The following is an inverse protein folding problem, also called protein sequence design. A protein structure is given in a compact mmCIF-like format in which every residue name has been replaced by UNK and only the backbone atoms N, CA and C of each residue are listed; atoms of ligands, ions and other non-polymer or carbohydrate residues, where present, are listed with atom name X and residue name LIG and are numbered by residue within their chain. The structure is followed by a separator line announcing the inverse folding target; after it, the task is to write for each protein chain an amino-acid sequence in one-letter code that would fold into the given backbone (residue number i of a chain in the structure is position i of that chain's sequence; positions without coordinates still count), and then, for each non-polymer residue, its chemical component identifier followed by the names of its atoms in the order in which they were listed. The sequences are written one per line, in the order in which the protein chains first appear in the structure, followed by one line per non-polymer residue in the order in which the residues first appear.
data_IF_060968706568
#
_entry.id   IF_060968706568
#
_cell.length_a   1.000
_cell.length_b   1.000
_cell.length_c   1.000
_cell.angle_alpha   90.00
_cell.angle_beta   90.00
_cell.angle_gamma   90.00
#
_symmetry.space_group_name_H-M   'P 1'
#
loop_
_entity.id
_entity.type
_entity.pdbx_description
1 polymer ?
#
# COMPACT_ATOMS: atom_id res chain seq x y z
N UNK A 1 34.37 -15.92 -11.37
CA UNK A 1 34.28 -15.61 -9.48
C UNK A 1 33.87 -14.66 -8.69
N UNK A 2 35.28 -13.53 -8.87
CA UNK A 2 35.15 -12.32 -8.26
C UNK A 2 34.44 -11.39 -8.55
N UNK A 3 34.19 -10.74 -9.59
CA UNK A 3 32.84 -10.40 -10.21
C UNK A 3 31.82 -10.53 -9.43
N UNK A 4 31.37 -11.80 -8.88
CA UNK A 4 29.78 -12.07 -9.01
C UNK A 4 30.02 -11.85 -7.47
N UNK A 5 31.33 -12.39 -6.66
CA UNK A 5 31.29 -12.24 -5.03
C UNK A 5 31.16 -10.44 -4.80
N UNK A 6 31.68 -10.06 -6.06
CA UNK A 6 31.57 -8.19 -5.55
C UNK A 6 29.84 -7.69 -5.73
N UNK A 7 29.72 -8.55 -6.79
CA UNK A 7 28.03 -8.01 -6.82
C UNK A 7 27.42 -8.76 -5.51
N UNK A 8 27.52 -9.21 -5.07
CA UNK A 8 26.70 -9.72 -3.57
C UNK A 8 27.22 -8.76 -2.79
N UNK A 9 28.39 -8.70 -2.34
CA UNK A 9 28.55 -7.95 -1.16
C UNK A 9 27.93 -6.13 -1.46
N UNK A 10 28.28 -5.64 -3.27
CA UNK A 10 27.50 -4.55 -2.90
C UNK A 10 25.98 -4.72 -3.01
N UNK A 11 25.00 -6.15 -3.22
CA UNK A 11 24.07 -5.98 -2.74
C UNK A 11 23.59 -6.08 -1.63
N UNK A 12 24.50 -6.79 -0.69
CA UNK A 12 24.13 -7.08 0.75
C UNK A 12 23.97 -5.88 1.50
N UNK A 13 25.22 -4.80 0.72
CA UNK A 13 25.58 -3.59 1.07
C UNK A 13 24.62 -2.46 0.93
N UNK A 14 24.03 -2.65 0.12
CA UNK A 14 22.25 -1.83 -0.62
C UNK A 14 21.06 -2.17 0.32
N UNK A 15 20.95 -3.20 0.70
CA UNK A 15 20.17 -4.05 1.30
C UNK A 15 20.21 -3.25 3.20
N UNK A 16 21.39 -3.40 3.43
CA UNK A 16 21.54 -2.55 4.67
C UNK A 16 21.46 -1.32 4.85
N UNK A 17 21.88 -0.76 3.59
CA UNK A 17 21.83 0.70 3.63
C UNK A 17 20.57 1.74 3.31
N UNK A 18 19.53 0.68 2.76
CA UNK A 18 17.93 0.94 2.80
C UNK A 18 17.47 0.53 3.80
N UNK A 19 17.13 -0.08 4.72
CA UNK A 19 17.59 -0.77 5.84
C UNK A 19 17.26 0.57 7.28
N UNK A 20 18.28 1.43 6.82
CA UNK A 20 19.04 2.42 8.09
C UNK A 20 18.46 3.79 7.58
N UNK A 21 18.80 3.74 6.12
CA UNK A 21 18.31 5.48 5.52
C UNK A 21 16.82 5.99 4.90
N UNK A 22 16.39 4.54 5.17
CA UNK A 22 14.40 4.29 4.82
C UNK A 22 13.41 4.02 5.51
N UNK A 23 13.75 4.44 7.40
CA UNK A 23 13.36 3.84 8.12
C UNK A 23 11.20 3.39 7.85
N UNK A 24 10.92 4.94 7.27
CA UNK A 24 9.32 5.30 6.73
C UNK A 24 9.06 3.47 6.03
N UNK A 25 9.74 3.07 5.12
CA UNK A 25 9.68 1.92 4.77
C UNK A 25 10.53 0.36 4.65
N UNK A 26 11.53 0.46 5.54
CA UNK A 26 12.04 -0.12 6.01
C UNK A 26 12.14 -1.24 7.01
N UNK A 27 10.84 -0.21 8.21
CA UNK A 27 10.21 -0.78 9.77
C UNK A 27 9.14 -1.62 9.10
N UNK A 28 8.38 -1.23 8.28
CA UNK A 28 7.17 -2.43 7.89
C UNK A 28 7.56 -3.51 7.25
N UNK A 29 8.20 -3.30 6.35
CA UNK A 29 8.76 -4.53 5.77
C UNK A 29 9.58 -5.99 6.29
N UNK A 30 10.68 -5.44 7.83
CA UNK A 30 11.01 -6.27 8.57
C UNK A 30 10.30 -6.55 9.37
N UNK A 31 8.89 -6.02 9.85
CA UNK A 31 7.86 -6.45 10.84
C UNK A 31 6.93 -7.28 10.39
N UNK A 32 6.49 -7.11 8.56
CA UNK A 32 5.89 -8.23 8.17
C UNK A 32 6.68 -9.56 7.90
N UNK A 33 8.28 -9.84 7.68
CA UNK A 33 9.44 -10.56 7.37
C UNK A 33 9.43 -11.31 8.34
N UNK A 34 9.48 -10.63 9.90
CA UNK A 34 9.67 -11.35 11.07
C UNK A 34 8.25 -12.27 11.67
N UNK A 35 6.55 -11.56 11.41
CA UNK A 35 5.75 -12.18 11.32
C UNK A 35 5.22 -13.55 10.27
N UNK A 36 6.15 -13.21 8.87
CA UNK A 36 6.00 -14.27 8.44
C UNK A 36 7.02 -15.44 8.47
N UNK A 37 8.33 -15.36 9.11
CA UNK A 37 9.20 -16.64 9.94
C UNK A 37 8.92 -17.14 11.01
N UNK A 38 8.01 -15.95 11.60
CA UNK A 38 7.70 -16.35 12.72
C UNK A 38 6.30 -17.26 13.25
N UNK A 39 5.28 -16.42 12.62
CA UNK A 39 3.37 -17.15 12.83
C UNK A 39 3.46 -19.10 11.87
N UNK A 40 3.10 -19.69 12.37
CA UNK A 40 2.48 -20.78 12.37
C UNK A 40 1.79 -20.86 11.30
N UNK A 41 1.54 -21.20 9.85
CA UNK A 41 0.54 -21.34 9.32
C UNK A 41 0.48 -23.21 9.32
N UNK A 42 -1.11 -23.37 8.59
CA UNK A 42 -1.88 -24.86 8.90
C UNK A 42 -1.26 -25.55 8.04
N UNK A 43 -0.57 -25.67 7.39
CA UNK A 43 0.26 -26.77 6.35
C UNK A 43 1.18 -25.94 5.87
N UNK A 44 2.38 -27.02 5.95
CA UNK A 44 3.66 -26.43 5.49
C UNK A 44 4.15 -26.24 3.92
N UNK A 45 3.18 -26.93 3.43
CA UNK A 45 2.78 -26.35 1.62
C UNK A 45 2.95 -24.65 1.09
N UNK A 46 2.12 -24.24 2.61
CA UNK A 46 1.62 -22.89 2.66
C UNK A 46 3.03 -21.47 2.37
N UNK A 47 4.06 -22.04 3.14
CA UNK A 47 5.23 -21.32 3.10
C UNK A 47 6.11 -20.79 2.17
N UNK A 48 6.45 -22.56 1.20
CA UNK A 48 6.83 -22.09 -0.60
C UNK A 48 6.15 -21.09 -0.88
N UNK A 49 4.87 -21.11 -1.03
CA UNK A 49 3.77 -20.73 -2.05
C UNK A 49 4.08 -19.35 -1.48
N UNK A 50 3.62 -18.95 0.11
CA UNK A 50 3.87 -17.38 0.25
C UNK A 50 5.04 -17.07 -0.37
N UNK A 51 5.89 -17.56 0.12
CA UNK A 51 7.92 -16.88 -0.41
C UNK A 51 7.55 -16.39 -1.72
N UNK A 52 7.23 -18.07 -2.58
CA UNK A 52 7.49 -17.87 -3.94
C UNK A 52 6.72 -16.68 -3.93
N UNK A 53 5.82 -15.98 -4.01
CA UNK A 53 4.62 -14.93 -4.32
C UNK A 53 5.71 -13.68 -3.53
N UNK A 54 6.20 -13.76 -2.86
CA UNK A 54 7.08 -12.40 -2.57
C UNK A 54 8.60 -12.35 -3.88
N UNK A 55 9.38 -13.55 -4.30
CA UNK A 55 9.99 -13.43 -5.13
C UNK A 55 9.54 -12.89 -5.94
N UNK A 56 8.11 -13.32 -7.02
CA UNK A 56 7.57 -12.64 -8.06
C UNK A 56 7.68 -11.41 -7.84
N UNK A 57 7.01 -10.73 -6.70
CA UNK A 57 6.70 -9.15 -6.18
C UNK A 57 8.25 -8.63 -6.79
N UNK A 58 9.08 -9.50 -6.16
CA UNK A 58 10.68 -8.50 -5.96
C UNK A 58 11.30 -8.89 -7.63
N UNK A 59 10.78 -9.62 -8.52
CA UNK A 59 11.36 -9.87 -9.32
C UNK A 59 10.60 -8.59 -10.29
N UNK A 60 9.34 -9.10 -10.68
CA UNK A 60 8.96 -7.75 -10.91
C UNK A 60 9.06 -6.19 -11.00
N UNK A 61 9.44 -6.27 -9.62
CA UNK A 61 10.09 -4.67 -9.00
C UNK A 61 11.47 -4.39 -9.89
N UNK A 62 11.91 -5.32 -10.34
CA UNK A 62 13.74 -5.37 -10.46
C UNK A 62 13.69 -3.92 -12.04
N UNK A 63 14.80 -2.77 -11.22
CA UNK A 63 14.93 -1.83 -12.03
C UNK A 63 16.72 -1.94 -12.95
N UNK A 64 17.42 -3.16 -12.11
CA UNK A 64 18.98 -3.20 -12.13
C UNK A 64 19.67 -4.03 -13.24
N UNK A 65 18.06 -4.43 -13.90
CA UNK A 65 18.52 -5.35 -14.97
C UNK A 65 19.33 -4.91 -16.27
N UNK A 66 19.14 -3.63 -16.93
CA UNK A 66 19.82 -3.15 -17.52
C UNK A 66 21.47 -3.01 -17.02
N UNK A 67 21.89 -2.65 -15.62
CA UNK A 67 22.53 -2.58 -15.37
C UNK A 67 23.30 -3.84 -15.31
N UNK A 68 22.78 -5.05 -14.90
CA UNK A 68 23.03 -6.64 -15.00
C UNK A 68 23.76 -6.98 -16.06
N UNK A 69 23.13 -6.36 -17.28
CA UNK A 69 23.20 -6.93 -18.59
C UNK A 69 24.56 -6.05 -19.51
N UNK A 70 24.55 -4.92 -18.50
CA UNK A 70 26.08 -4.32 -18.74
C UNK A 70 27.72 -4.80 -17.96
N UNK A 71 26.85 -5.42 -16.83
CA UNK A 71 28.24 -5.79 -16.17
C UNK A 71 28.63 -7.55 -16.19
N UNK A 72 27.26 -8.14 -16.45
CA UNK A 72 27.19 -10.00 -16.88
C UNK A 72 26.55 -9.70 -18.34
N UNK A 73 27.55 -9.63 -19.48
CA UNK A 73 27.07 -9.48 -20.54
C UNK A 73 26.62 -10.88 -20.81
N UNK A 74 26.85 -12.30 -20.71
CA UNK A 74 26.99 -13.45 -21.07
C UNK A 74 25.85 -14.28 -20.06
N UNK A 75 26.14 -13.91 -18.84
CA UNK A 75 26.00 -14.49 -17.41
C UNK A 75 24.86 -13.92 -16.61
N UNK A 76 23.85 -12.61 -17.11
CA UNK A 76 23.17 -11.67 -16.14
C UNK A 76 21.81 -12.86 -15.43
N UNK A 77 21.43 -13.42 -16.77
CA UNK A 77 20.01 -14.17 -16.49
C UNK A 77 20.63 -15.47 -15.33
N UNK A 78 21.68 -15.89 -15.17
CA UNK A 78 22.06 -16.61 -14.40
C UNK A 78 22.42 -15.97 -12.96
N UNK A 79 22.75 -14.65 -12.95
CA UNK A 79 22.64 -13.68 -12.07
C UNK A 79 21.35 -13.35 -10.68
N UNK A 80 20.46 -12.96 -11.69
CA UNK A 80 18.94 -12.92 -11.82
C UNK A 80 18.40 -14.11 -10.96
N UNK A 81 18.89 -15.51 -11.37
CA UNK A 81 18.24 -16.78 -10.97
C UNK A 81 18.89 -17.20 -9.63
N UNK A 82 20.00 -16.53 -9.52
CA UNK A 82 21.01 -17.07 -8.28
C UNK A 82 20.91 -16.06 -7.33
N UNK A 83 20.21 -14.98 -7.35
CA UNK A 83 20.02 -14.28 -6.22
C UNK A 83 18.67 -14.65 -5.87
N UNK A 84 17.50 -14.70 -6.79
CA UNK A 84 16.27 -15.04 -6.81
C UNK A 84 16.32 -16.52 -5.92
N UNK A 85 17.23 -17.54 -6.36
CA UNK A 85 17.36 -18.76 -5.29
C UNK A 85 17.39 -18.47 -4.18
N UNK A 86 18.87 -17.39 -3.50
CA UNK A 86 19.67 -17.48 -2.39
C UNK A 86 18.67 -17.14 -1.49
N UNK A 87 17.50 -15.57 -2.24
CA UNK A 87 16.62 -14.81 -1.52
C UNK A 87 15.41 -16.00 -0.54
N UNK A 88 15.34 -16.72 -1.54
CA UNK A 88 13.83 -17.79 -1.48
C UNK A 88 14.89 -18.90 -0.49
N UNK A 89 15.55 -19.04 -0.49
CA UNK A 89 16.34 -19.91 0.60
C UNK A 89 16.69 -19.99 1.61
N UNK A 90 17.04 -18.51 2.10
CA UNK A 90 17.16 -17.72 3.19
C UNK A 90 15.68 -17.41 3.32
N UNK A 91 14.52 -16.95 2.92
CA UNK A 91 13.28 -17.25 3.49
C UNK A 91 12.37 -18.70 3.71
N UNK A 92 12.82 -19.98 2.85
CA UNK A 92 12.54 -21.22 3.65
C UNK A 92 13.33 -21.61 4.68
N UNK A 93 14.48 -21.50 4.59
CA UNK A 93 15.79 -22.20 5.93
C UNK A 93 15.44 -20.65 7.04
N UNK A 94 15.20 -19.57 6.67
CA UNK A 94 14.87 -18.93 7.98
C UNK A 94 13.62 -19.07 9.27
N UNK A 95 12.68 -19.20 8.27
CA UNK A 95 11.56 -19.96 8.83
C UNK A 95 11.54 -20.89 9.57
N UNK A 96 11.06 -20.42 11.41
CA UNK A 96 11.13 -21.75 12.27
C UNK A 96 10.28 -22.52 12.44
N UNK A 97 9.14 -22.46 11.19
CA UNK A 97 8.16 -23.50 11.45
C UNK A 97 8.33 -24.78 10.34
N UNK A 98 8.90 -24.11 9.41
CA UNK A 98 8.92 -24.84 7.57
C UNK A 98 9.75 -25.79 7.74
N UNK A 99 9.10 -27.22 7.40
CA UNK A 99 9.53 -28.29 6.47
C UNK A 99 10.05 -28.65 5.59
N UNK A 100 10.92 -29.30 5.09
CA UNK A 100 11.42 -29.45 3.55
C UNK A 100 10.47 -30.36 3.06
N UNK A 101 9.48 -29.93 1.75
CA UNK A 101 8.14 -30.18 1.14
C UNK A 101 8.76 -30.52 -0.31
N UNK A 102 8.63 -31.57 -1.06
CA UNK A 102 8.78 -31.86 -2.68
C UNK A 102 7.95 -30.17 -3.28
N UNK A 103 7.18 -29.69 -2.56
CA UNK A 103 6.34 -28.51 -3.10
C UNK A 103 7.21 -27.25 -3.12
N UNK A 104 7.99 -27.16 -2.18
CA UNK A 104 9.11 -26.21 -2.48
C UNK A 104 10.15 -26.24 -3.35
N UNK A 105 11.02 -27.71 -3.54
CA UNK A 105 11.57 -27.67 -4.33
C UNK A 105 10.90 -27.69 -5.54
N UNK A 106 9.96 -28.09 -6.07
CA UNK A 106 9.43 -27.95 -7.36
C UNK A 106 9.06 -26.13 -7.97
N UNK A 107 9.13 -25.74 -6.85
CA UNK A 107 9.37 -23.82 -7.05
C UNK A 107 10.92 -23.35 -7.41
N UNK A 108 11.79 -24.27 -7.07
CA UNK A 108 13.32 -23.54 -7.57
C UNK A 108 13.01 -24.07 -8.97
N UNK A 109 12.60 -25.37 -9.69
CA UNK A 109 12.50 -24.83 -10.97
C UNK A 109 12.09 -24.09 -11.72
N UNK A 110 11.05 -23.61 -11.15
CA UNK A 110 10.09 -22.57 -11.69
C UNK A 110 10.83 -20.80 -11.86
N UNK A 111 11.35 -20.92 -10.82
CA UNK A 111 12.63 -19.73 -10.61
C UNK A 111 13.34 -19.38 -11.97
N UNK A 112 13.85 -20.49 -12.45
CA UNK A 112 14.56 -20.56 -13.86
C UNK A 112 13.71 -19.50 -14.87
N UNK A 113 12.32 -19.75 -14.87
CA UNK A 113 11.70 -18.80 -15.72
C UNK A 113 11.51 -16.73 -15.48
N UNK A 114 12.10 -16.91 -14.51
CA UNK A 114 12.42 -15.63 -14.10
C UNK A 114 13.49 -14.81 -15.29
N UNK A 115 14.73 -15.81 -15.67
CA UNK A 115 15.97 -15.68 -16.20
C UNK A 115 15.41 -14.68 -17.76
N UNK A 116 14.28 -15.78 -18.23
CA UNK A 116 13.43 -15.58 -19.32
C UNK A 116 12.32 -14.07 -19.23
N UNK A 117 11.88 -14.07 -18.56
CA UNK A 117 10.93 -12.93 -17.72
C UNK A 117 11.60 -11.54 -17.53
N UNK A 118 12.07 -10.97 -18.87
CA UNK A 118 12.57 -9.67 -18.65
C UNK A 118 11.30 -8.77 -17.47
N UNK A 119 11.27 -8.24 -16.20
CA UNK A 119 10.63 -7.02 -15.74
C UNK A 119 10.49 -5.95 -16.95
N UNK A 120 9.45 -5.12 -17.37
CA UNK A 120 8.82 -4.35 -17.96
C UNK A 120 9.49 -2.91 -17.44
N UNK A 121 10.44 -2.41 -19.09
CA UNK A 121 11.05 -1.25 -19.38
C UNK A 121 10.01 -0.17 -19.74
N UNK A 122 8.76 -0.78 -20.07
CA UNK A 122 7.94 0.32 -20.24
C UNK A 122 6.87 0.86 -19.26
N UNK A 123 6.40 1.95 -19.09
CA UNK A 123 5.66 2.69 -18.56
C UNK A 123 3.96 1.47 -18.10
N UNK A 124 3.56 1.73 -17.08
CA UNK A 124 2.49 0.45 -16.50
C UNK A 124 1.55 1.21 -17.94
N UNK A 125 1.06 0.27 -18.39
CA UNK A 125 -0.55 0.62 -19.36
C UNK A 125 -1.22 1.24 -17.91
N UNK A 126 -1.36 2.53 -18.17
CA UNK A 126 -2.38 3.16 -17.05
C UNK A 126 -4.09 2.70 -17.52
N UNK A 127 -4.78 2.21 -16.56
CA UNK A 127 -5.81 2.15 -17.08
C UNK A 127 -6.45 3.58 -17.13
N UNK A 128 -7.62 3.48 -17.70
CA UNK A 128 -8.35 4.57 -17.71
C UNK A 128 -9.26 4.41 -16.08
N UNK A 129 -9.28 5.27 -16.17
CA UNK A 129 -10.65 5.00 -14.74
C UNK A 129 -11.99 6.35 -14.95
N UNK A 130 -12.21 5.79 -16.38
CA UNK A 130 -13.27 7.01 -16.58
C UNK A 130 -14.45 6.89 -15.91
N UNK A 131 -14.75 5.71 -15.06
CA UNK A 131 -15.84 6.03 -14.17
C UNK A 131 -15.95 6.65 -13.11
N UNK A 132 -14.51 7.30 -12.86
CA UNK A 132 -14.52 8.21 -11.77
C UNK A 132 -14.86 9.33 -12.03
N UNK A 133 -15.41 10.27 -11.84
CA UNK A 133 -15.92 11.42 -11.32
C UNK A 133 -14.60 12.32 -11.73
N UNK A 134 -14.74 13.93 -12.30
CA UNK A 134 -13.29 14.38 -12.25
C UNK A 134 -13.25 15.45 -10.97
N UNK A 135 -14.31 15.42 -10.07
CA UNK A 135 -14.27 16.20 -9.25
C UNK A 135 -14.10 15.39 -8.04
N UNK A 136 -13.29 13.52 -8.18
CA UNK A 136 -12.88 13.35 -7.33
C UNK A 136 -11.08 13.15 -7.56
N UNK A 137 -10.59 14.39 -7.94
CA UNK A 137 -9.48 14.24 -9.08
C UNK A 137 -8.27 13.40 -8.40
N UNK A 138 -8.17 13.94 -6.71
CA UNK A 138 -7.16 13.07 -5.98
C UNK A 138 -7.37 11.32 -6.00
N UNK A 139 -8.35 10.43 -5.94
CA UNK A 139 -8.78 9.04 -6.60
C UNK A 139 -8.14 9.17 -7.94
N UNK A 140 -8.61 9.82 -8.74
CA UNK A 140 -8.41 9.57 -10.12
C UNK A 140 -7.25 9.26 -10.44
N UNK A 141 -6.53 10.57 -9.73
CA UNK A 141 -4.99 10.55 -10.23
C UNK A 141 -4.17 9.95 -9.69
N UNK A 142 -4.55 9.86 -8.30
CA UNK A 142 -3.63 8.06 -7.84
C UNK A 142 -3.86 6.80 -8.37
N UNK A 143 -5.08 6.42 -8.69
CA UNK A 143 -5.25 5.67 -9.34
C UNK A 143 -5.04 5.39 -10.54
N UNK A 144 -4.67 6.56 -11.45
CA UNK A 144 -4.69 6.19 -12.79
C UNK A 144 -2.63 6.25 -12.68
N UNK A 145 -1.74 6.60 -11.47
CA UNK A 145 -0.46 6.34 -10.98
C UNK A 145 -0.12 4.75 -10.87
N UNK A 146 -1.19 4.51 -10.02
CA UNK A 146 -0.71 3.19 -9.30
C UNK A 146 -2.01 1.80 -9.65
N UNK A 147 -2.50 1.89 -10.89
CA UNK A 147 -3.89 1.46 -10.72
C UNK A 147 -3.51 -0.36 -10.70
N UNK A 148 -2.50 -0.80 -11.41
CA UNK A 148 -2.08 -2.47 -10.42
C UNK A 148 -2.05 -2.64 -9.30
N UNK A 149 -1.37 -1.69 -8.33
CA UNK A 149 -1.44 -1.64 -7.20
C UNK A 149 -2.64 -1.73 -6.36
N UNK A 150 -3.75 -0.56 -7.14
CA UNK A 150 -5.14 -0.28 -6.36
C UNK A 150 -5.48 -1.52 -6.51
N UNK A 151 -5.69 -2.09 -7.94
CA UNK A 151 -6.30 -3.57 -8.43
C UNK A 151 -5.87 -4.57 -7.46
N UNK A 152 -4.82 -4.86 -6.99
CA UNK A 152 -3.91 -5.75 -6.46
C UNK A 152 -4.65 -5.53 -4.73
N UNK A 153 -4.53 -4.26 -4.16
CA UNK A 153 -5.05 -3.99 -2.77
C UNK A 153 -7.07 -4.13 -2.47
N UNK A 154 -7.37 -3.95 -3.64
CA UNK A 154 -8.59 -4.19 -3.73
C UNK A 154 -9.21 -5.59 -3.93
N UNK A 155 -8.37 -6.89 -4.17
CA UNK A 155 -8.68 -8.00 -4.73
C UNK A 155 -7.95 -8.48 -2.78
N UNK A 156 -7.06 -7.82 -2.22
CA UNK A 156 -6.45 -8.46 -1.24
C UNK A 156 -7.60 -7.92 -0.07
N UNK A 157 -8.19 -6.49 0.10
CA UNK A 157 -9.19 -6.18 0.77
C UNK A 157 -10.24 -7.06 0.43
N UNK A 158 -10.55 -7.45 -0.87
CA UNK A 158 -12.13 -8.67 -0.63
C UNK A 158 -11.50 -9.87 -0.25
N UNK A 159 -10.94 -10.29 -0.54
CA UNK A 159 -10.19 -11.74 0.46
C UNK A 159 -10.03 -11.47 1.81
N UNK A 160 -9.66 -10.50 2.34
CA UNK A 160 -9.54 -10.10 3.91
C UNK A 160 -10.71 -10.29 4.68
N UNK A 161 -12.10 -10.59 3.71
CA UNK A 161 -13.30 -10.69 4.46
C UNK A 161 -13.41 -11.78 5.10
N UNK A 162 -12.28 -12.86 5.10
CA UNK A 162 -12.55 -14.21 5.54
C UNK A 162 -12.89 -14.37 7.25
N UNK A 163 -11.82 -13.42 7.42
CA UNK A 163 -12.24 -13.78 8.92
C UNK A 163 -11.88 -12.45 9.71
N UNK A 164 -12.18 -11.99 10.98
CA UNK A 164 -12.38 -10.11 11.50
C UNK A 164 -11.05 -9.85 11.44
N UNK A 165 -10.59 -10.77 11.76
CA UNK A 165 -8.99 -10.41 12.56
C UNK A 165 -7.93 -9.73 10.94
N UNK A 166 -8.44 -10.76 10.10
CA UNK A 166 -7.75 -10.48 8.76
C UNK A 166 -8.18 -9.24 7.78
N UNK A 167 -9.56 -8.84 8.32
CA UNK A 167 -10.25 -7.67 7.85
C UNK A 167 -9.69 -6.73 8.47
N UNK A 168 -9.40 -6.48 9.92
CA UNK A 168 -9.02 -5.28 10.54
C UNK A 168 -7.56 -4.86 10.01
N UNK A 169 -6.57 -6.29 9.90
CA UNK A 169 -5.41 -5.91 9.40
C UNK A 169 -5.22 -5.55 8.14
N UNK A 170 -6.07 -5.86 6.99
CA UNK A 170 -6.12 -5.42 6.01
C UNK A 170 -6.67 -3.61 5.84
N UNK A 171 -7.37 -3.56 6.83
CA UNK A 171 -7.88 -2.37 7.03
C UNK A 171 -6.54 -0.85 7.28
N UNK A 172 -5.99 -1.76 8.59
CA UNK A 172 -4.77 -0.46 8.66
C UNK A 172 -4.56 -0.42 7.48
N UNK A 173 -4.05 -1.48 6.45
CA UNK A 173 -3.21 -0.92 5.49
C UNK A 173 -3.72 -0.20 3.92
N UNK A 174 -5.05 -0.65 4.05
CA UNK A 174 -6.37 0.92 3.20
C UNK A 174 -5.90 2.17 4.10
N UNK A 175 -5.85 2.69 5.54
CA UNK A 175 -5.82 3.70 5.95
C UNK A 175 -4.31 4.08 5.95
N UNK A 176 -3.28 3.40 5.65
CA UNK A 176 -2.22 3.93 5.38
C UNK A 176 -1.85 4.64 3.50
N UNK A 177 -2.77 3.52 3.35
CA UNK A 177 -2.84 3.77 1.47
C UNK A 177 -3.87 4.95 1.06
N UNK A 178 -4.99 5.12 2.16
CA UNK A 178 -5.63 6.70 1.80
C UNK A 178 -5.12 7.43 1.91
N UNK A 179 -4.26 7.81 2.92
CA UNK A 179 -3.56 8.56 3.68
C UNK A 179 -2.49 9.65 2.46
N UNK A 180 -1.52 8.55 1.83
CA UNK A 180 -1.12 8.78 0.34
C UNK A 180 -1.91 9.16 -0.93
N UNK A 181 -3.25 9.44 -0.63
CA UNK A 181 -4.20 9.67 -1.70
C UNK A 181 -4.05 11.13 -1.65
N UNK A 182 -4.18 11.61 -0.23
CA UNK A 182 -4.75 12.76 0.17
C UNK A 182 -3.36 13.96 0.36
N UNK A 183 -2.30 12.93 0.52
CA UNK A 183 -0.70 13.58 0.91
C UNK A 183 -0.39 14.87 -0.36
N UNK A 184 -0.53 14.88 -1.47
CA UNK A 184 -0.14 15.50 -2.72
C UNK A 184 -1.24 16.77 -2.23
N UNK A 185 -0.51 18.33 -2.26
CA UNK A 185 -0.86 19.55 -2.49
C UNK A 185 -2.02 19.89 -3.72
N UNK A 186 -2.88 20.43 -4.45
CA UNK A 186 -3.16 20.65 -5.47
C UNK A 186 -2.44 22.23 -5.71
N UNK A 187 -2.35 22.71 -7.05
CA UNK A 187 -1.84 24.07 -7.80
C UNK A 187 -3.27 25.29 -7.24
N UNK A 188 -2.78 26.60 -6.58
CA UNK A 188 -3.59 27.12 -5.96
C UNK A 188 -4.96 26.99 -7.12
N UNK A 189 -4.74 27.55 -8.44
CA UNK A 189 -5.87 27.64 -9.91
C UNK A 189 -6.80 26.49 -9.28
N UNK A 190 -6.32 25.24 -9.29
CA UNK A 190 -6.72 23.82 -9.59
C UNK A 190 -8.24 23.94 -8.12
N UNK A 191 -7.09 24.47 -6.96
CA UNK A 191 -8.46 24.51 -5.56
C UNK A 191 -9.26 25.83 -5.77
N UNK A 192 -8.67 26.93 -6.51
CA UNK A 192 -9.63 27.59 -6.57
C UNK A 192 -11.12 27.03 -7.64
N UNK A 193 -10.53 27.38 -8.60
CA UNK A 193 -11.65 26.31 -10.12
C UNK A 193 -12.28 25.34 -9.19
N UNK A 194 -12.19 24.47 -8.31
CA UNK A 194 -12.59 23.40 -7.41
C UNK A 194 -13.70 24.41 -6.67
N UNK A 195 -13.35 24.36 -5.73
CA UNK A 195 -14.15 25.45 -4.65
C UNK A 195 -14.78 26.39 -4.72
N UNK A 196 -14.86 27.47 -5.82
CA UNK A 196 -15.84 28.60 -6.36
C UNK A 196 -16.76 27.23 -7.10
N UNK A 197 -16.96 26.52 -7.22
CA UNK A 197 -17.97 25.54 -7.58
C UNK A 197 -18.54 23.78 -6.90
N UNK A 198 -17.95 23.99 -5.79
CA UNK A 198 -18.41 23.34 -4.61
C UNK A 198 -17.82 23.60 -3.57
N UNK A 199 -18.74 23.05 -2.61
CA UNK A 199 -18.29 23.53 -0.91
C UNK A 199 -17.46 22.36 -0.45
N UNK A 200 -17.06 22.17 0.63
CA UNK A 200 -16.07 21.58 1.22
C UNK A 200 -17.23 20.66 1.81
N UNK A 201 -18.42 20.71 2.22
CA UNK A 201 -19.49 19.91 2.94
C UNK A 201 -19.75 18.78 1.84
N UNK A 202 -20.01 19.20 0.13
CA UNK A 202 -19.99 18.61 -1.14
C UNK A 202 -19.09 17.66 -1.15
N UNK A 203 -17.90 18.11 -1.41
CA UNK A 203 -16.50 17.53 -1.58
C UNK A 203 -16.17 16.22 -0.50
N UNK A 204 -16.56 16.66 0.96
CA UNK A 204 -16.19 15.47 2.13
C UNK A 204 -17.56 14.53 1.52
N UNK A 205 -19.27 15.02 1.18
CA UNK A 205 -19.92 13.43 1.11
C UNK A 205 -19.85 13.00 -0.15
N UNK A 206 -18.89 13.39 -1.17
CA UNK A 206 -18.97 12.85 -2.86
C UNK A 206 -17.56 12.02 -2.58
N UNK A 207 -16.79 12.48 -1.61
CA UNK A 207 -15.67 11.35 -1.57
C UNK A 207 -15.69 10.40 -0.28
N UNK A 208 -17.04 10.62 0.79
CA UNK A 208 -17.27 9.67 1.81
C UNK A 208 -17.93 8.48 0.96
N UNK A 209 -18.79 9.15 0.06
CA UNK A 209 -19.77 8.05 -1.04
C UNK A 209 -18.82 7.00 -1.61
N UNK A 210 -17.84 8.01 -2.70
CA UNK A 210 -17.17 6.69 -3.21
C UNK A 210 -16.18 6.15 -2.10
N UNK A 211 -15.76 6.34 -1.21
CA UNK A 211 -14.96 5.51 -0.31
C UNK A 211 -15.87 4.48 0.22
N UNK A 212 -17.07 4.71 0.37
CA UNK A 212 -17.81 3.32 1.01
C UNK A 212 -18.26 2.47 -0.05
N UNK A 213 -18.56 3.30 -1.19
CA UNK A 213 -19.02 2.25 -2.50
C UNK A 213 -17.53 1.13 -2.50
N UNK A 214 -16.35 1.62 -2.85
CA UNK A 214 -15.09 1.04 -2.80
C UNK A 214 -15.03 -0.26 -1.52
N UNK A 215 -15.56 0.27 -0.29
CA UNK A 215 -15.55 -0.92 0.29
C UNK A 215 -16.51 -1.66 0.66
N UNK A 216 -17.78 -1.29 0.23
CA UNK A 216 -19.07 -2.53 0.25
C UNK A 216 -19.12 -3.90 0.02
N UNK A 217 -18.58 -4.27 -1.28
CA UNK A 217 -18.26 -5.26 -1.67
C UNK A 217 -17.54 -6.32 -0.34
N UNK A 218 -16.64 -5.82 0.18
CA UNK A 218 -15.75 -6.42 1.08
C UNK A 218 -16.83 -6.40 2.59
N UNK A 219 -18.04 -5.90 2.54
CA UNK A 219 -18.64 -5.61 4.00
C UNK A 219 -20.04 -6.38 3.42
N UNK A 220 -20.32 -6.62 2.40
CA UNK A 220 -20.89 -7.71 1.81
C UNK A 220 -20.78 -9.31 1.87
N UNK A 221 -19.09 -9.21 1.24
CA UNK A 221 -18.67 -10.42 1.86
C UNK A 221 -18.39 -11.04 2.59
N UNK A 222 -17.94 -10.30 3.89
CA UNK A 222 -17.86 -10.22 5.47
C UNK A 222 -18.97 -10.67 6.12
N UNK A 223 -20.08 -10.27 5.31
CA UNK A 223 -21.90 -10.20 5.64
C UNK A 223 -22.16 -11.88 5.64
N UNK A 224 -21.85 -12.41 4.15
CA UNK A 224 -22.23 -13.58 3.74
C UNK A 224 -21.34 -14.65 4.28
N UNK A 225 -20.11 -14.19 4.49
CA UNK A 225 -18.43 -15.12 5.23
C UNK A 225 -18.85 -15.61 6.40
N UNK A 226 -19.59 -14.20 7.18
CA UNK A 226 -19.12 -13.96 8.48
C UNK A 226 -20.67 -14.05 9.44
N UNK A 227 -21.87 -14.23 8.72
CA UNK A 227 -22.63 -13.94 9.74
C UNK A 227 -23.38 -13.25 11.25
N UNK A 228 -22.31 -14.31 11.95
CA UNK A 228 -22.77 -14.31 13.67
C UNK A 228 -21.28 -13.06 13.83
N UNK A 229 -20.86 -13.14 13.34
CA UNK A 229 -19.83 -11.74 13.61
C UNK A 229 -20.01 -10.18 12.90
N UNK A 230 -21.37 -10.06 12.17
CA UNK A 230 -22.08 -8.79 11.35
C UNK A 230 -21.42 -7.63 12.25
N UNK A 231 -21.88 -7.27 14.21
CA UNK A 231 -21.49 -6.25 14.54
C UNK A 231 -20.14 -5.99 14.43
N UNK A 232 -19.29 -6.83 13.70
CA UNK A 232 -17.77 -6.29 13.81
C UNK A 232 -17.76 -5.02 12.43
N UNK A 233 -18.48 -5.17 11.47
CA UNK A 233 -18.75 -4.66 10.05
C UNK A 233 -19.13 -3.13 10.90
N UNK A 234 -19.76 -2.73 12.05
CA UNK A 234 -20.43 -1.24 11.97
C UNK A 234 -19.19 -0.74 12.74
N UNK A 235 -18.51 -1.38 13.53
CA UNK A 235 -16.86 -0.92 14.16
C UNK A 235 -16.36 -0.54 13.11
N UNK A 236 -15.97 -1.49 11.89
CA UNK A 236 -14.98 -0.97 11.10
C UNK A 236 -15.31 -0.18 10.09
N UNK A 237 -16.69 -0.14 9.87
CA UNK A 237 -17.39 0.74 8.75
C UNK A 237 -17.15 2.10 9.39
N UNK A 238 -17.44 2.44 10.95
CA UNK A 238 -17.27 4.12 11.79
C UNK A 238 -15.61 4.36 11.76
N UNK A 239 -14.96 3.43 12.14
CA UNK A 239 -13.56 3.37 11.85
C UNK A 239 -12.94 3.98 10.68
N UNK A 240 -13.22 3.29 9.53
CA UNK A 240 -12.79 3.72 8.70
C UNK A 240 -12.77 5.06 7.82
N UNK A 241 -14.61 5.34 8.17
CA UNK A 241 -14.93 6.33 7.87
C UNK A 241 -14.39 7.38 8.48
N UNK A 242 -14.46 7.77 10.03
CA UNK A 242 -13.86 8.53 10.95
C UNK A 242 -12.16 8.91 10.52
N UNK A 243 -11.28 8.12 10.30
CA UNK A 243 -10.03 8.07 9.50
C UNK A 243 -10.10 8.85 8.51
N UNK A 244 -10.82 8.36 7.13
CA UNK A 244 -10.76 8.94 6.09
C UNK A 244 -11.40 10.60 5.75
N UNK A 245 -12.19 10.83 7.02
CA UNK A 245 -12.94 11.86 7.27
C UNK A 245 -11.96 12.87 7.85
N UNK A 246 -11.01 12.52 8.57
CA UNK A 246 -9.68 12.85 9.37
C UNK A 246 -9.05 13.98 8.43
N UNK A 247 -8.20 12.65 7.16
CA UNK A 247 -7.07 12.71 6.84
C UNK A 247 -7.72 13.81 5.22
N UNK A 248 -8.90 13.32 4.95
CA UNK A 248 -9.39 14.54 3.64
C UNK A 248 -9.61 16.14 4.98
N UNK A 249 -10.03 16.12 5.67
CA UNK A 249 -10.05 17.33 5.91
C UNK A 249 -9.28 18.12 6.43
N UNK A 250 -8.09 17.15 6.79
CA UNK A 250 -6.66 17.43 7.65
C UNK A 250 -5.51 18.31 6.45
N UNK A 251 -6.09 17.69 4.84
CA UNK A 251 -5.29 18.19 4.03
C UNK A 251 -5.52 19.88 3.84
N UNK A 252 -7.08 19.70 3.81
CA UNK A 252 -7.71 21.54 3.65
C UNK A 252 -7.33 22.11 4.38
N UNK A 253 -7.28 21.95 5.61
CA UNK A 253 -6.55 22.68 7.25
C UNK A 253 -5.26 23.08 6.92
N UNK A 254 -4.30 21.94 6.46
CA UNK A 254 -3.17 22.65 6.22
C UNK A 254 -2.49 22.28 4.85
N UNK A 255 -3.19 22.94 4.09
CA UNK A 255 -3.16 23.30 2.62
C UNK A 255 -2.61 24.64 2.58
N UNK A 256 -1.64 24.44 1.71
CA UNK A 256 -0.51 25.91 0.95
C UNK A 256 -0.06 25.11 0.27
N UNK A 257 0.28 26.18 -1.25
CA UNK A 257 -0.27 25.74 -2.52
C UNK A 257 1.53 25.87 -2.55
N UNK A 258 2.50 26.26 -1.80
CA UNK A 258 3.71 26.41 -1.48
C UNK A 258 4.75 25.23 -1.73
N UNK A 259 3.78 24.26 -0.84
CA UNK A 259 4.28 22.67 -0.31
C UNK A 259 3.60 21.78 -1.17
N UNK A 260 4.47 20.73 -1.73
CA UNK A 260 4.12 20.20 -2.99
C UNK A 260 3.31 19.01 -2.33
N UNK A 261 3.34 18.53 -0.92
CA UNK A 261 3.09 17.75 -0.04
C UNK A 261 2.59 18.08 1.46
N UNK A 262 1.69 17.38 1.86
CA UNK A 262 1.54 17.42 3.05
C UNK A 262 2.71 16.92 4.18
N UNK A 263 2.65 17.75 5.49
CA UNK A 263 3.30 17.18 5.90
C UNK A 263 2.72 15.57 6.79
N UNK A 264 2.31 14.48 6.00
CA UNK A 264 1.73 13.18 7.20
C UNK A 264 3.05 12.33 6.89
N UNK A 265 3.21 12.10 8.15
CA UNK A 265 4.24 11.01 8.70
C UNK A 265 3.45 10.46 9.64
N UNK A 266 4.40 9.58 10.06
CA UNK A 266 3.82 7.98 10.92
C UNK A 266 3.40 8.51 12.10
N UNK A 267 3.63 9.75 13.31
CA UNK A 267 2.68 10.31 13.97
C UNK A 267 1.64 10.47 13.88
N UNK A 268 1.35 11.41 12.81
CA UNK A 268 0.06 11.60 12.47
C UNK A 268 -0.87 10.70 12.13
N UNK A 269 -0.28 9.40 11.54
CA UNK A 269 -1.27 8.53 11.27
C UNK A 269 -1.36 7.42 12.60
N UNK A 270 -0.48 7.84 13.64
CA UNK A 270 -1.13 7.08 14.59
C UNK A 270 -1.63 7.71 15.28
N UNK A 271 -2.03 9.07 15.57
CA UNK A 271 -2.72 9.90 16.23
C UNK A 271 -4.02 9.81 15.73
N UNK A 272 -4.19 9.85 14.42
CA UNK A 272 -5.58 9.81 13.77
C UNK A 272 -5.98 8.35 14.16
N UNK A 273 -5.23 7.18 14.40
CA UNK A 273 -5.56 5.72 14.82
C UNK A 273 -6.22 5.73 15.55
N UNK A 274 -5.49 6.19 16.89
CA UNK A 274 -6.04 6.32 18.17
C UNK A 274 -7.57 7.41 18.58
N UNK A 275 -7.40 7.78 17.68
CA UNK A 275 -8.22 9.13 17.58
C UNK A 275 -9.88 8.60 17.17
N UNK A 276 -9.61 7.60 16.45
CA UNK A 276 -10.38 6.89 15.39
C UNK A 276 -10.66 5.30 16.30
N UNK A 277 -10.35 5.14 17.15
CA UNK A 277 -10.56 3.45 18.09
C UNK A 277 -11.69 4.58 19.38
N UNK A 278 -11.32 5.34 19.86
CA UNK A 278 -11.89 6.27 20.80
C UNK A 278 -13.05 6.85 20.51
N UNK A 279 -13.62 6.97 19.39
CA UNK A 279 -14.59 8.26 17.92
C UNK A 279 -15.05 8.79 18.74
N UNK A 280 -15.11 9.25 20.24
CA UNK A 280 -15.61 10.89 20.54
C UNK A 280 -14.41 11.89 19.94
N UNK A 281 -12.89 11.85 20.41
CA UNK A 281 -11.79 12.23 19.87
C UNK A 281 -11.55 12.53 18.80
N UNK A 282 -12.28 11.52 17.63
CA UNK A 282 -11.96 11.93 16.27
C UNK A 282 -13.01 12.75 16.22
N UNK A 283 -13.85 12.44 16.84
CA UNK A 283 -15.33 13.41 16.23
C UNK A 283 -15.46 14.96 16.47
N UNK A 284 -14.77 15.53 17.88
CA UNK A 284 -14.09 16.77 18.40
C UNK A 284 -13.40 17.25 17.30
N UNK A 285 -12.17 16.24 17.14
CA UNK A 285 -11.03 16.93 16.38
C UNK A 285 -11.47 17.13 14.82
N UNK A 286 -12.90 16.05 14.06
CA UNK A 286 -12.97 16.47 12.96
C UNK A 286 -13.96 17.94 13.40
N UNK A 287 -14.51 17.83 13.85
CA UNK A 287 -15.33 19.09 14.14
C UNK A 287 -14.31 20.57 13.89
N UNK A 288 -13.50 20.33 14.68
CA UNK A 288 -12.50 21.47 14.27
C UNK A 288 -11.90 21.85 13.33
N UNK A 289 -11.63 20.63 12.51
CA UNK A 289 -10.74 20.83 11.93
C UNK A 289 -11.42 20.73 10.23
N UNK A 290 -12.55 20.55 10.17
CA UNK A 290 -14.05 21.34 9.40
C UNK A 290 -13.67 22.68 9.35
N UNK A 291 -14.51 23.16 10.56
CA UNK A 291 -14.11 24.52 10.53
C UNK A 291 -12.75 25.42 10.30
N UNK A 292 -11.55 24.63 10.49
CA UNK A 292 -10.23 25.62 9.97
C UNK A 292 -10.32 25.64 8.94
N UNK A 293 -10.63 23.88 7.90
CA UNK A 293 -9.88 24.09 6.31
C UNK A 293 -11.25 24.91 5.78
N UNK A 294 -12.62 25.16 6.14
CA UNK A 294 -13.37 26.09 5.50
C UNK A 294 -12.66 27.76 5.20
N UNK A 295 -11.88 27.71 6.76
CA UNK A 295 -11.39 29.39 6.96
C UNK A 295 -10.25 29.22 5.73
N UNK A 296 -9.40 28.30 5.68
CA UNK A 296 -8.21 28.10 5.21
C UNK A 296 -8.03 28.55 3.82
N UNK A 297 -9.60 27.94 3.30
CA UNK A 297 -10.16 27.47 1.64
C UNK A 297 -10.79 28.70 1.32
N UNK A 298 -10.93 29.70 1.75
CA UNK A 298 -11.86 30.76 1.75
C UNK A 298 -10.60 31.78 1.79
N UNK A 299 -9.49 31.73 2.31
CA UNK A 299 -8.69 32.48 2.53
C UNK A 299 -7.40 32.52 1.38
N UNK A 300 -7.75 31.09 0.03
CA UNK A 300 -7.07 31.21 -0.96
C UNK A 300 -8.44 31.32 -2.39
N UNK A 301 -9.50 30.91 -1.87
CA UNK A 301 -10.46 31.06 -3.30
C UNK A 301 -10.48 32.70 -3.09
N UNK A 302 -10.70 33.40 -2.43
CA UNK A 302 -11.46 34.66 -2.49
C UNK A 302 -12.81 34.45 -1.82
N UNK A 303 -13.63 35.75 -1.47
CA UNK A 303 -15.27 35.76 -1.35
C UNK A 303 -15.59 36.13 -2.55
#
# INVERSE_FOLDING_TARGET
MKKLINHFQFRFRQSFRLLNLNPRRSVPVLIVLVALIAVKLPENYYYPALFFGLIILFHYERKDIPFLKKVFVQSWRWVVVLETTIIYSVLLLGNINYKIEKIGLGLYALMVLFAFISPRTQPKATLQWNFIPNDLFEWKGFLRKNSWMAILGFIIVLLSSYHPATLILAGVFVLDYISHIYEPHENKEMLEMYFKKYTLKEKIRKNSLFFNILLLPAYCSFLILNPYESFYILYYFAFMNLYFLLILTRKYKNYNHKNKNGNYGIGVYLEYFVCCMTIIPAVLILKSSIKAADHNIRTYVGD
#
